data_IF_711677485605
#
_entry.id   IF_711677485605
#
_cell.length_a   1.000
_cell.length_b   1.000
_cell.length_c   1.000
_cell.angle_alpha   90.00
_cell.angle_beta   90.00
_cell.angle_gamma   90.00
#
_symmetry.space_group_name_H-M   'P 1'
#
loop_
_entity.id
_entity.type
_entity.pdbx_description
1 polymer ?
#
# COMPACT_ATOMS: atom_id res chain seq x y z
N UNK A 1 -11.80 17.05 -9.80
CA UNK A 1 -10.15 16.94 -9.76
C UNK A 1 -9.95 15.48 -9.26
N UNK A 2 -10.73 14.59 -8.62
CA UNK A 2 -10.29 13.39 -7.86
C UNK A 2 -10.86 12.24 -9.51
N UNK A 3 -10.94 12.29 -10.53
CA UNK A 3 -11.04 11.81 -11.61
C UNK A 3 -10.00 11.38 -12.26
N UNK A 4 -9.05 11.75 -12.39
CA UNK A 4 -8.17 11.67 -12.92
C UNK A 4 -6.96 10.44 -12.46
N UNK A 5 -7.26 9.88 -11.39
CA UNK A 5 -6.26 8.33 -10.79
C UNK A 5 -7.60 7.39 -11.01
N UNK A 6 -8.69 7.75 -11.35
CA UNK A 6 -9.59 6.48 -11.86
C UNK A 6 -9.39 5.79 -13.08
N UNK A 7 -8.74 6.95 -13.82
CA UNK A 7 -8.48 6.61 -15.48
C UNK A 7 -6.82 6.35 -15.25
N UNK A 8 -6.03 6.68 -14.49
CA UNK A 8 -4.01 6.66 -14.08
C UNK A 8 -4.32 5.18 -14.73
N UNK A 9 -3.25 5.05 -14.96
CA UNK A 9 -2.39 3.43 -15.43
C UNK A 9 -1.18 3.59 -14.59
N UNK A 10 -0.42 1.97 -14.54
CA UNK A 10 0.29 1.62 -13.26
C UNK A 10 1.81 3.01 -13.97
N UNK A 11 1.91 2.97 -15.44
CA UNK A 11 2.93 3.92 -15.76
C UNK A 11 3.05 5.55 -16.16
N UNK A 12 1.65 5.91 -15.58
CA UNK A 12 1.31 7.07 -15.30
C UNK A 12 2.06 7.74 -14.06
N UNK A 13 2.16 6.73 -13.17
CA UNK A 13 2.25 6.35 -11.51
C UNK A 13 4.02 6.77 -11.75
N UNK A 14 4.81 6.00 -12.30
CA UNK A 14 5.68 5.60 -12.49
C UNK A 14 7.01 6.21 -13.39
N UNK A 15 6.72 8.15 -12.62
CA UNK A 15 7.51 8.98 -13.06
C UNK A 15 8.84 8.62 -12.39
N UNK A 16 10.06 8.76 -13.27
CA UNK A 16 11.47 8.76 -12.31
C UNK A 16 11.91 10.17 -12.53
N UNK A 17 12.08 10.77 -11.14
CA UNK A 17 12.93 11.35 -10.61
C UNK A 17 14.18 11.89 -11.23
N UNK A 18 14.72 12.82 -12.37
CA UNK A 18 16.18 12.29 -12.91
C UNK A 18 17.38 13.52 -11.94
N UNK A 19 16.70 13.17 -10.81
CA UNK A 19 18.14 14.23 -9.47
C UNK A 19 18.16 13.01 -8.49
N UNK A 20 17.93 12.04 -9.35
CA UNK A 20 18.91 11.05 -8.14
C UNK A 20 18.18 10.85 -6.45
N UNK A 21 17.20 12.16 -6.51
CA UNK A 21 16.47 12.06 -4.96
C UNK A 21 15.32 10.91 -5.00
N UNK A 22 15.29 9.92 -4.43
CA UNK A 22 14.36 8.53 -4.41
C UNK A 22 13.72 8.70 -6.09
N UNK A 23 13.86 7.56 -6.64
CA UNK A 23 13.46 7.22 -7.91
C UNK A 23 11.93 7.96 -8.48
N UNK A 24 11.43 7.48 -7.42
CA UNK A 24 9.87 7.54 -7.56
C UNK A 24 9.42 8.94 -7.16
N UNK A 25 8.48 9.64 -7.67
CA UNK A 25 7.16 10.68 -6.76
C UNK A 25 6.69 10.49 -6.18
N UNK A 26 6.83 9.27 -4.87
CA UNK A 26 6.19 8.57 -3.75
C UNK A 26 5.49 9.66 -3.24
N UNK A 27 5.61 11.39 -2.86
CA UNK A 27 5.10 12.46 -2.78
C UNK A 27 3.78 13.28 -3.35
N UNK A 28 4.02 12.94 -4.26
CA UNK A 28 3.21 13.19 -5.46
C UNK A 28 1.97 11.74 -5.62
N UNK A 29 2.44 11.18 -5.92
CA UNK A 29 1.08 9.82 -5.78
C UNK A 29 0.58 9.84 -4.34
N UNK A 30 0.62 10.58 -3.61
CA UNK A 30 0.41 10.33 -2.28
C UNK A 30 -0.52 11.68 -1.90
N UNK A 31 -0.20 12.50 -2.40
CA UNK A 31 -0.82 14.03 -2.51
C UNK A 31 -2.08 13.66 -3.14
N UNK A 32 -1.90 12.64 -4.40
CA UNK A 32 -3.17 12.28 -5.59
C UNK A 32 -4.15 11.45 -4.64
N UNK A 33 -3.85 10.56 -4.23
CA UNK A 33 -4.38 9.36 -3.33
C UNK A 33 -5.16 10.07 -2.22
N UNK A 34 -4.29 10.99 -1.21
CA UNK A 34 -5.12 11.79 -0.61
C UNK A 34 -6.13 13.04 -0.95
N UNK A 35 -6.40 13.53 -1.70
CA UNK A 35 -7.07 14.69 -2.17
C UNK A 35 -8.29 13.51 -2.79
N UNK A 36 -7.82 12.31 -3.38
CA UNK A 36 -8.96 11.31 -3.70
C UNK A 36 -9.69 10.81 -2.65
N UNK A 37 -9.61 9.92 -1.38
CA UNK A 37 -9.83 9.58 -0.68
C UNK A 37 -10.75 10.39 0.41
N UNK A 38 -9.73 11.96 -0.10
CA UNK A 38 -11.03 13.05 1.09
C UNK A 38 -12.03 14.20 -0.07
N UNK A 39 -12.23 13.12 -1.39
CA UNK A 39 -13.38 13.51 -2.16
C UNK A 39 -14.49 12.89 -1.92
N UNK A 40 -15.26 13.63 -1.21
CA UNK A 40 -16.73 12.96 -0.89
C UNK A 40 -17.53 12.64 -1.57
N UNK A 41 -17.79 11.48 -1.96
CA UNK A 41 -19.04 10.37 -2.68
C UNK A 41 -19.80 10.01 -1.56
N UNK A 42 -20.77 10.63 -2.08
CA UNK A 42 -22.22 10.92 -1.66
C UNK A 42 -22.72 9.00 -2.16
N UNK A 43 -22.48 7.99 -1.59
CA UNK A 43 -23.13 6.86 -1.79
C UNK A 43 -22.55 6.35 -1.14
N UNK A 44 -22.92 4.75 -0.30
CA UNK A 44 -23.00 3.97 0.33
C UNK A 44 -22.35 2.99 -0.33
N UNK A 45 -21.42 2.11 0.28
CA UNK A 45 -20.59 1.01 -0.06
C UNK A 45 -19.39 1.97 -0.73
N UNK A 46 -18.05 1.38 -0.59
CA UNK A 46 -16.87 1.77 -1.27
C UNK A 46 -17.12 1.57 -2.78
N UNK A 47 -17.32 2.67 -3.32
CA UNK A 47 -17.61 2.80 -4.88
C UNK A 47 -16.24 2.47 -5.75
N UNK A 48 -17.35 1.90 -7.06
CA UNK A 48 -16.23 0.78 -7.85
C UNK A 48 -15.24 1.83 -8.23
N UNK A 49 -15.29 3.17 -7.91
CA UNK A 49 -14.07 3.84 -8.03
C UNK A 49 -13.03 3.95 -6.99
N UNK A 50 -13.25 3.84 -5.74
CA UNK A 50 -12.38 3.48 -4.75
C UNK A 50 -11.58 1.97 -4.91
N UNK A 51 -12.52 1.32 -5.26
CA UNK A 51 -11.78 -0.34 -5.10
C UNK A 51 -10.77 -0.09 -6.49
N UNK A 52 -10.94 0.87 -7.58
CA UNK A 52 -9.93 0.65 -9.10
C UNK A 52 -9.27 1.94 -9.01
N UNK A 53 -9.33 2.58 -7.47
CA UNK A 53 -7.78 3.50 -7.20
C UNK A 53 -7.37 2.78 -6.68
N UNK A 54 -7.48 1.24 -5.41
CA UNK A 54 -6.77 0.75 -4.78
C UNK A 54 -5.98 -0.15 -5.63
N UNK A 55 -6.77 -1.26 -6.62
CA UNK A 55 -5.76 -2.04 -7.36
C UNK A 55 -4.81 -0.89 -8.20
N UNK A 56 -5.37 0.37 -8.71
CA UNK A 56 -3.51 1.00 -9.12
C UNK A 56 -2.88 1.17 -8.17
N UNK A 57 -2.94 1.73 -6.62
CA UNK A 57 -2.10 1.72 -5.70
C UNK A 57 -1.26 0.13 -5.16
N UNK A 58 -2.04 -0.66 -5.62
CA UNK A 58 -1.30 -2.25 -5.27
C UNK A 58 -0.42 -2.31 -6.09
N UNK A 59 -0.67 -2.16 -7.50
CA UNK A 59 0.55 -2.32 -8.42
C UNK A 59 1.58 -1.23 -8.61
N UNK A 60 1.21 -0.64 -8.11
CA UNK A 60 2.18 1.03 -7.58
C UNK A 60 3.34 0.27 -6.22
N UNK A 61 2.66 -0.14 -5.43
CA UNK A 61 3.12 -0.83 -4.43
C UNK A 61 4.18 -2.23 -4.76
N UNK A 62 3.72 -3.03 -5.54
CA UNK A 62 4.34 -4.16 -6.32
C UNK A 62 5.60 -3.55 -6.89
N UNK A 63 5.30 -2.68 -8.18
CA UNK A 63 7.01 -2.26 -8.38
C UNK A 63 7.49 -1.24 -8.15
N UNK A 64 7.40 -0.73 -6.66
CA UNK A 64 8.58 0.29 -5.77
C UNK A 64 8.83 -0.84 -4.58
N UNK A 65 8.19 -1.91 -4.42
CA UNK A 65 8.38 -3.00 -3.33
C UNK A 65 10.12 -3.70 -3.95
N UNK A 66 10.35 -3.75 -5.18
CA UNK A 66 11.72 -4.37 -6.01
C UNK A 66 12.84 -3.13 -5.81
N UNK A 67 12.47 -1.85 -5.10
CA UNK A 67 13.62 -0.63 -5.31
C UNK A 67 14.30 -0.61 -4.02
N UNK A 68 16.38 -1.12 -4.29
CA UNK A 68 16.55 -1.26 -2.89
C UNK A 68 16.48 0.30 -2.43
N UNK A 69 16.83 1.44 -2.90
CA UNK A 69 16.62 2.56 -2.62
C UNK A 69 15.10 2.85 -1.58
N UNK A 70 14.44 2.14 -1.74
CA UNK A 70 13.17 2.78 -1.28
C UNK A 70 13.01 2.48 0.18
N UNK A 71 12.61 3.86 1.17
CA UNK A 71 12.65 3.74 2.61
C UNK A 71 11.57 3.37 3.49
N UNK A 72 11.80 2.41 4.43
CA UNK A 72 10.56 2.04 4.75
C UNK A 72 9.55 2.74 5.08
N UNK A 73 9.93 3.72 5.63
CA UNK A 73 8.64 4.74 5.97
C UNK A 73 7.87 5.26 4.66
N UNK A 74 8.61 5.52 3.35
CA UNK A 74 7.23 5.56 2.16
C UNK A 74 6.64 4.73 1.85
N UNK A 75 7.08 3.36 1.68
CA UNK A 75 6.69 2.15 1.21
C UNK A 75 5.20 2.27 2.56
N UNK A 76 5.65 2.13 3.69
CA UNK A 76 4.09 2.47 4.90
C UNK A 76 3.34 3.15 4.18
N UNK A 77 3.88 4.35 3.93
CA UNK A 77 2.98 5.52 3.64
C UNK A 77 2.21 5.33 2.86
N UNK A 78 2.38 5.06 1.90
CA UNK A 78 1.49 4.28 0.05
C UNK A 78 0.71 3.32 1.00
N UNK A 79 1.23 1.92 1.64
CA UNK A 79 -0.12 1.31 2.45
C UNK A 79 -0.91 1.45 2.89
N UNK A 80 -1.08 2.36 3.82
CA UNK A 80 -1.47 2.88 4.83
C UNK A 80 -2.48 4.55 4.05
N UNK A 81 -2.31 4.36 2.79
CA UNK A 81 -3.13 5.47 1.99
C UNK A 81 -4.43 5.52 2.01
N UNK A 82 -4.98 4.10 1.75
CA UNK A 82 -6.35 3.91 1.18
C UNK A 82 -7.07 3.51 2.56
N UNK A 83 -8.63 3.57 2.78
CA UNK A 83 -9.17 3.26 3.59
C UNK A 83 -9.38 1.51 3.44
N UNK A 84 -10.19 0.65 4.09
CA UNK A 84 -10.08 -0.63 3.96
C UNK A 84 -10.86 -0.70 3.33
N UNK A 85 -11.90 -0.31 2.84
CA UNK A 85 -13.14 -0.44 1.49
C UNK A 85 -12.86 -0.32 0.39
N UNK A 86 -11.26 0.24 0.13
CA UNK A 86 -11.00 0.39 -1.28
C UNK A 86 -10.20 -1.08 -1.50
N UNK A 87 -10.08 -2.36 -1.08
CA UNK A 87 -9.34 -3.19 -1.22
C UNK A 87 -10.37 -4.55 -0.77
N UNK A 88 -10.63 -5.80 -1.70
CA UNK A 88 -11.55 -6.85 -1.25
C UNK A 88 -10.67 -7.81 -0.37
N UNK A 89 -9.48 -7.83 -0.42
CA UNK A 89 -8.62 -8.35 0.04
C UNK A 89 -7.22 -7.88 0.38
N UNK A 90 -6.31 -8.18 1.31
CA UNK A 90 -4.52 -7.63 1.74
C UNK A 90 -3.69 -8.98 1.23
N UNK A 91 -4.25 -9.84 0.68
CA UNK A 91 -3.04 -11.05 0.56
C UNK A 91 -1.97 -10.41 -0.52
N UNK A 92 -2.47 -9.24 -1.55
CA UNK A 92 -1.74 -8.62 -2.22
C UNK A 92 -0.93 -7.73 -1.90
N UNK A 93 -0.58 -6.84 -0.97
CA UNK A 93 -0.38 -6.38 -0.27
C UNK A 93 0.54 -6.46 0.40
N UNK A 94 0.39 -7.85 1.08
CA UNK A 94 1.42 -9.40 1.82
C UNK A 94 2.32 -9.58 1.69
N UNK A 95 2.20 -10.46 0.04
CA UNK A 95 3.08 -10.55 -0.60
C UNK A 95 3.97 -9.42 -1.08
N UNK A 96 3.91 -8.00 -1.42
CA UNK A 96 4.46 -7.34 -1.70
C UNK A 96 4.85 -6.64 -0.74
N UNK A 97 4.74 -6.40 0.44
CA UNK A 97 5.19 -6.33 1.41
C UNK A 97 6.63 -7.42 1.71
N UNK A 98 6.51 -8.93 1.61
CA UNK A 98 7.34 -10.03 1.33
C UNK A 98 8.65 -9.40 0.57
N UNK A 99 8.01 -9.26 -0.89
CA UNK A 99 9.27 -8.45 -1.44
C UNK A 99 9.93 -7.47 -1.32
N UNK A 100 9.22 -6.16 -0.71
CA UNK A 100 9.98 -5.03 -0.29
C UNK A 100 10.91 -5.70 1.23
N UNK A 101 10.56 -6.41 2.00
CA UNK A 101 11.22 -6.80 3.16
C UNK A 101 12.60 -8.01 2.66
N UNK A 102 12.30 -8.86 1.69
CA UNK A 102 13.81 -9.44 0.79
C UNK A 102 14.57 -8.61 -0.09
N UNK A 103 14.20 -7.42 -0.43
CA UNK A 103 15.19 -6.25 -1.35
C UNK A 103 15.66 -5.37 -0.34
N UNK A 104 14.91 -4.87 0.53
CA UNK A 104 15.43 -3.86 1.90
C UNK A 104 16.27 -4.54 2.73
N UNK A 105 16.26 -5.84 3.28
CA UNK A 105 16.58 -6.45 4.06
C UNK A 105 17.31 -7.87 3.04
N UNK A 106 18.26 -8.29 2.68
CA UNK A 106 18.37 -9.27 1.84
C UNK A 106 19.68 -10.21 2.92
N UNK A 107 19.72 -9.94 4.24
CA UNK A 107 20.37 -10.61 5.33
C UNK A 107 19.66 -11.23 6.17
N UNK A 108 18.17 -10.22 6.20
CA UNK A 108 17.87 -10.49 7.72
C UNK A 108 16.17 -11.26 7.54
N UNK A 109 16.26 -12.77 6.81
CA UNK A 109 15.02 -13.56 6.95
C UNK A 109 14.64 -13.72 8.12
N UNK A 110 15.11 -13.43 9.11
CA UNK A 110 14.94 -13.90 10.30
C UNK A 110 13.61 -13.04 11.21
N UNK A 111 13.76 -11.73 10.91
CA UNK A 111 12.57 -10.76 11.79
C UNK A 111 11.35 -11.09 10.59
N UNK A 112 11.31 -11.38 9.55
CA UNK A 112 10.11 -11.86 8.57
C UNK A 112 9.44 -12.99 9.05
N UNK A 113 9.85 -13.84 9.99
CA UNK A 113 9.43 -15.05 10.25
C UNK A 113 8.98 -14.74 11.61
N UNK A 114 9.68 -13.89 12.78
CA UNK A 114 9.17 -13.60 14.12
C UNK A 114 7.93 -12.58 14.36
N UNK A 115 7.95 -11.45 13.08
CA UNK A 115 6.47 -11.23 12.93
C UNK A 115 5.53 -12.12 12.24
N UNK A 116 6.01 -12.52 11.74
CA UNK A 116 4.67 -13.47 11.15
C UNK A 116 4.13 -14.57 11.72
N UNK A 117 4.75 -14.97 12.95
CA UNK A 117 4.52 -15.54 14.05
C UNK A 117 3.45 -14.76 15.35
N UNK A 118 3.70 -13.55 15.59
CA UNK A 118 3.22 -12.96 16.31
C UNK A 118 1.97 -12.28 16.20
N UNK A 119 1.65 -11.79 14.72
CA UNK A 119 0.09 -11.54 14.03
C UNK A 119 -0.79 -12.54 13.68
N UNK A 120 -0.04 -14.08 14.13
CA UNK A 120 -1.05 -15.38 13.65
C UNK A 120 -1.56 -15.64 15.35
N UNK A 121 -0.61 -15.12 15.89
CA UNK A 121 -0.97 -15.73 17.62
C UNK A 121 -1.92 -14.84 18.27
N UNK A 122 -2.74 -13.19 17.36
CA UNK A 122 -3.35 -12.53 17.56
C UNK A 122 -4.63 -12.71 16.76
N UNK A 123 -4.53 -13.31 15.54
CA UNK A 123 -5.45 -13.89 15.02
C UNK A 123 -6.47 -15.10 15.26
N UNK A 124 -5.88 -15.99 16.14
CA UNK A 124 -6.11 -17.11 16.44
C UNK A 124 -7.01 -17.62 18.07
N UNK A 125 -6.80 -16.49 18.85
CA UNK A 125 -7.27 -16.13 20.06
C UNK A 125 -8.78 -15.74 20.13
N UNK A 126 -9.52 -16.70 20.49
CA UNK A 126 -11.11 -16.70 20.28
C UNK A 126 -11.52 -15.61 21.53
N UNK A 127 -10.36 -15.18 22.75
CA UNK A 127 -11.31 -15.06 24.10
C UNK A 127 -11.09 -13.41 23.89
N UNK A 128 -10.15 -12.82 22.71
CA UNK A 128 -10.23 -11.19 23.18
C UNK A 128 -11.35 -10.48 22.16
N UNK A 129 -12.38 -11.01 21.69
CA UNK A 129 -13.38 -9.93 21.25
C UNK A 129 -14.89 -10.06 22.06
N UNK A 130 -14.51 -11.12 23.29
CA UNK A 130 -15.50 -11.01 24.83
C UNK A 130 -14.94 -10.21 26.09
N UNK A 131 -15.27 -8.91 25.84
CA UNK A 131 -14.11 -8.24 26.54
C UNK A 131 -15.70 -7.52 27.12
N UNK A 132 -16.03 -7.26 28.29
CA UNK A 132 -15.80 -5.53 29.29
C UNK A 132 -14.46 -5.55 29.45
#
# INVERSE_FOLDING_TARGET
>A
MGLMLVQATLDDLLVSSDDGGDVYIVNLVMRLVRVFVASKEEADAPSERMRKVGRLVDKYLDEISQDQGLKVSKFLTVSESLPDSARDCYDGVYRVLDIYLKMAYPKTALLTRMANMLIQMSLQNPLTLAHP
#
